data_IF_288831138559
#
_entry.id   IF_288831138559
#
_cell.length_a   1.000
_cell.length_b   1.000
_cell.length_c   1.000
_cell.angle_alpha   90.00
_cell.angle_beta   90.00
_cell.angle_gamma   90.00
#
_symmetry.space_group_name_H-M   'P 1'
#
loop_
_entity.id
_entity.type
_entity.pdbx_description
1 polymer ?
#
# COMPACT_ATOMS: atom_id res chain seq x y z
N UNK A 1 -10.87 14.49 5.09
CA UNK A 1 -9.69 15.16 4.36
C UNK A 1 -8.62 15.55 5.91
N UNK A 2 -8.97 16.00 6.66
CA UNK A 2 -8.68 16.08 7.99
C UNK A 2 -7.58 14.82 8.31
N UNK A 3 -8.19 13.63 8.78
CA UNK A 3 -7.70 12.66 9.13
C UNK A 3 -6.72 12.08 8.38
N UNK A 4 -6.51 12.67 6.89
CA UNK A 4 -5.64 12.27 5.91
C UNK A 4 -4.68 12.83 5.92
N UNK A 5 -5.12 14.27 6.17
CA UNK A 5 -3.82 15.21 6.04
C UNK A 5 -2.94 14.61 6.99
N UNK A 6 -2.70 14.39 8.04
CA UNK A 6 -2.44 14.08 9.53
C UNK A 6 -2.06 13.51 9.25
N UNK A 7 -1.55 12.39 8.38
CA UNK A 7 -0.62 11.46 8.04
C UNK A 7 0.32 11.53 7.23
N UNK A 8 0.36 12.84 6.25
CA UNK A 8 1.09 13.15 5.68
C UNK A 8 2.27 14.50 6.16
N UNK A 9 3.39 13.90 5.16
CA UNK A 9 4.56 14.85 5.77
C UNK A 9 4.19 16.53 5.28
N UNK A 10 4.26 17.73 5.49
CA UNK A 10 3.98 18.98 5.44
C UNK A 10 4.35 19.30 3.86
N UNK A 11 5.53 18.93 3.78
CA UNK A 11 5.42 19.16 1.92
C UNK A 11 5.00 18.26 0.80
N UNK A 12 3.77 17.63 1.33
CA UNK A 12 2.88 17.33 0.38
C UNK A 12 1.62 17.82 0.20
N UNK A 13 0.88 18.20 -0.71
CA UNK A 13 -0.24 18.79 -1.06
C UNK A 13 -1.17 17.65 -0.79
N UNK A 14 -2.84 17.93 -0.28
CA UNK A 14 -3.66 16.91 -0.27
C UNK A 14 -4.79 17.59 -0.79
N UNK A 15 -5.81 16.72 -1.70
CA UNK A 15 -7.11 17.23 -2.66
C UNK A 15 -8.17 17.56 -1.34
N UNK A 16 -9.31 18.28 -1.87
CA UNK A 16 -9.93 18.23 -0.93
C UNK A 16 -10.81 17.28 0.00
N UNK A 17 -11.14 16.36 -1.25
CA UNK A 17 -12.04 15.00 -1.41
C UNK A 17 -10.89 13.83 -1.85
N UNK A 18 -9.35 13.70 -0.83
CA UNK A 18 -8.63 12.76 -1.00
C UNK A 18 -9.33 11.42 -1.64
N UNK A 19 -8.37 11.17 -2.38
CA UNK A 19 -8.54 9.28 -3.23
C UNK A 19 -7.70 8.78 -2.05
N UNK A 20 -8.00 7.42 -1.43
CA UNK A 20 -7.31 6.57 -0.54
C UNK A 20 -7.36 5.23 -1.29
N UNK A 21 -6.08 4.45 -1.39
CA UNK A 21 -6.72 3.11 -2.15
C UNK A 21 -6.05 2.51 -0.95
N UNK A 22 -6.52 1.01 -1.10
CA UNK A 22 -6.35 -0.04 -0.44
C UNK A 22 -6.25 -1.03 -1.03
N UNK A 23 -4.87 -1.90 -0.83
CA UNK A 23 -4.46 -2.85 -1.64
C UNK A 23 -4.31 -4.33 -0.71
N UNK A 24 -4.71 -5.06 -1.23
CA UNK A 24 -4.26 -6.89 -0.67
C UNK A 24 -3.89 -7.21 -1.97
N UNK A 25 -2.46 -7.93 -1.62
CA UNK A 25 -1.61 -8.60 -2.99
C UNK A 25 -0.88 -9.36 -2.33
N UNK A 26 -1.01 -10.78 -3.42
CA UNK A 26 -0.39 -12.25 -3.29
C UNK A 26 0.58 -12.64 -4.36
N UNK A 27 1.86 -12.10 -3.93
CA UNK A 27 2.99 -12.54 -4.81
C UNK A 27 3.45 -14.00 -4.76
N UNK A 28 3.50 -15.03 -5.73
CA UNK A 28 3.47 -16.08 -5.60
C UNK A 28 5.14 -16.35 -6.02
N UNK A 29 6.10 -15.36 -7.24
CA UNK A 29 6.89 -15.38 -6.49
C UNK A 29 7.89 -13.68 -6.59
N UNK A 30 9.22 -13.49 -6.09
CA UNK A 30 9.66 -12.26 -6.14
C UNK A 30 11.37 -12.48 -5.74
N UNK A 31 11.95 -11.69 -5.78
CA UNK A 31 13.44 -11.84 -5.83
C UNK A 31 13.65 -11.77 -3.76
N UNK A 32 12.53 -11.56 -3.01
CA UNK A 32 12.71 -11.97 -1.58
C UNK A 32 12.04 -13.26 -1.07
N UNK A 33 11.75 -13.73 -2.13
CA UNK A 33 10.74 -15.34 -1.65
C UNK A 33 9.00 -14.52 -2.38
N UNK A 34 8.25 -15.74 -2.02
CA UNK A 34 7.02 -15.45 -1.85
C UNK A 34 6.47 -14.80 -0.67
N UNK A 35 5.30 -13.92 -0.85
CA UNK A 35 4.89 -13.15 0.15
C UNK A 35 3.07 -12.74 -0.32
N UNK A 36 2.53 -12.17 0.93
CA UNK A 36 1.16 -10.91 0.62
C UNK A 36 1.53 -9.95 1.37
N UNK A 37 0.77 -9.10 1.00
CA UNK A 37 1.23 -7.42 1.71
C UNK A 37 -0.36 -6.76 1.31
N UNK A 38 0.02 -5.51 2.60
CA UNK A 38 -1.18 -5.05 2.48
C UNK A 38 -0.45 -3.53 2.47
N UNK A 39 -1.43 -2.71 1.39
CA UNK A 39 -0.62 -1.47 1.35
C UNK A 39 -2.21 -0.45 1.26
N UNK A 40 -2.03 0.82 2.17
CA UNK A 40 -3.01 1.90 2.46
C UNK A 40 -2.00 2.77 1.51
N UNK A 41 -2.82 3.82 0.89
CA UNK A 41 -2.09 4.67 -0.15
C UNK A 41 -3.04 5.80 0.13
N UNK A 42 -2.37 7.45 0.47
CA UNK A 42 -3.23 8.47 0.22
C UNK A 42 -2.70 9.29 -1.33
N UNK A 43 -3.33 9.18 -1.79
CA UNK A 43 -3.20 9.79 -3.16
C UNK A 43 -3.23 11.13 -2.98
N UNK A 44 -1.87 12.13 -3.19
CA UNK A 44 -1.39 13.56 -2.89
C UNK A 44 -0.25 13.96 -3.62
N UNK A 45 -0.24 14.99 -3.91
CA UNK A 45 0.95 16.15 -4.55
C UNK A 45 2.21 16.33 -4.26
N UNK A 46 3.10 15.84 -4.54
CA UNK A 46 4.42 16.28 -4.37
C UNK A 46 5.56 16.73 -5.36
N UNK A 47 5.63 18.21 -5.24
CA UNK A 47 6.29 18.99 -6.04
C UNK A 47 5.88 19.44 -7.11
N UNK A 48 4.52 19.65 -7.39
CA UNK A 48 3.40 19.28 -8.35
C UNK A 48 3.29 18.10 -9.28
N UNK A 49 3.92 16.90 -8.65
CA UNK A 49 3.42 15.79 -8.98
C UNK A 49 2.37 14.73 -8.40
N UNK A 50 2.02 14.13 -9.00
CA UNK A 50 1.18 13.51 -8.20
C UNK A 50 1.28 11.50 -7.66
N UNK A 51 1.57 11.19 -6.93
CA UNK A 51 2.22 10.58 -6.53
C UNK A 51 1.10 9.70 -5.06
N UNK A 52 1.68 8.12 -5.01
CA UNK A 52 0.74 7.30 -4.27
C UNK A 52 1.67 7.89 -2.28
N UNK A 53 1.34 8.22 -1.41
CA UNK A 53 2.04 8.24 -0.30
C UNK A 53 1.51 7.10 0.58
N UNK A 54 2.61 6.46 0.81
CA UNK A 54 2.21 5.05 1.76
C UNK A 54 2.44 4.85 3.45
N UNK A 55 1.74 5.52 3.86
CA UNK A 55 1.52 5.56 5.49
C UNK A 55 1.57 4.46 6.10
N UNK A 56 1.21 3.86 5.49
CA UNK A 56 0.91 2.07 6.24
C UNK A 56 1.03 1.12 5.53
N UNK A 57 1.79 -0.03 5.50
CA UNK A 57 1.93 -0.94 4.70
C UNK A 57 2.52 -2.29 5.27
N UNK A 58 1.94 -3.68 5.13
CA UNK A 58 2.20 -4.83 6.54
C UNK A 58 2.42 -5.96 5.37
N UNK A 59 3.39 -6.65 5.70
CA UNK A 59 4.15 -7.60 5.08
C UNK A 59 4.16 -9.28 5.85
N UNK A 60 4.12 -10.09 5.33
CA UNK A 60 4.42 -11.19 5.67
C UNK A 60 5.59 -11.73 5.15
N UNK A 61 6.81 -11.56 5.29
CA UNK A 61 8.25 -11.54 4.79
C UNK A 61 9.18 -10.97 5.43
N UNK A 62 9.73 -11.30 6.15
CA UNK A 62 10.83 -10.37 6.74
C UNK A 62 11.73 -9.49 5.77
N UNK A 63 12.29 -10.46 5.00
CA UNK A 63 13.42 -9.96 3.91
C UNK A 63 12.83 -8.41 2.89
N UNK A 64 11.61 -8.95 2.79
CA UNK A 64 10.33 -7.79 1.62
C UNK A 64 10.36 -6.63 2.69
N UNK A 65 10.12 -6.88 3.98
CA UNK A 65 10.26 -6.14 5.57
C UNK A 65 11.61 -5.12 5.32
N UNK A 66 12.53 -5.51 5.71
CA UNK A 66 13.92 -4.88 5.91
C UNK A 66 14.33 -4.24 3.95
N UNK A 67 13.72 -4.99 3.23
CA UNK A 67 14.63 -4.58 1.87
C UNK A 67 13.36 -3.31 1.33
N UNK A 68 11.93 -3.29 1.69
CA UNK A 68 11.38 -1.87 1.50
C UNK A 68 11.27 -0.73 3.16
N UNK A 69 11.63 -1.09 3.46
CA UNK A 69 12.11 -0.34 5.02
C UNK A 69 13.74 0.38 4.47
N UNK A 70 14.68 -0.45 4.59
CA UNK A 70 15.72 0.48 4.02
C UNK A 70 15.96 0.96 2.66
N UNK A 71 15.77 0.92 1.52
CA UNK A 71 15.77 1.44 0.35
C UNK A 71 14.76 2.01 0.39
N UNK A 72 13.48 1.83 -0.12
CA UNK A 72 12.61 2.70 -0.43
C UNK A 72 11.60 3.33 0.35
N UNK A 73 12.22 3.23 1.95
CA UNK A 73 11.90 4.07 2.46
C UNK A 73 10.52 3.91 3.24
N UNK A 74 9.35 2.89 3.02
CA UNK A 74 8.23 2.36 3.29
C UNK A 74 7.80 2.05 4.60
N UNK A 75 7.37 2.08 5.20
CA UNK A 75 7.22 2.31 6.63
C UNK A 75 6.35 0.26 7.20
N UNK A 76 7.19 -0.18 6.38
CA UNK A 76 7.09 -1.86 6.55
C UNK A 76 6.96 -2.50 8.12
N UNK A 77 5.85 -3.05 8.17
CA UNK A 77 5.62 -3.70 9.83
C UNK A 77 5.22 -5.44 9.00
N UNK A 78 5.77 -6.50 10.07
CA UNK A 78 4.98 -7.91 9.48
C UNK A 78 3.49 -7.88 10.10
N UNK A 79 2.83 -8.59 8.95
CA UNK A 79 1.31 -8.77 9.78
C UNK A 79 0.93 -9.84 9.08
N UNK A 80 0.24 -10.40 10.23
CA UNK A 80 -0.52 -11.67 8.94
C UNK A 80 -1.78 -11.62 8.11
N UNK A 81 -1.67 -11.72 6.97
CA UNK A 81 -2.50 -11.34 5.90
C UNK A 81 -2.73 -12.61 4.95
N UNK A 82 -4.19 -13.20 5.40
CA UNK A 82 -4.96 -13.85 4.91
C UNK A 82 -5.63 -13.64 3.83
N UNK A 83 -5.33 -13.60 2.26
CA UNK A 83 -5.81 -13.16 1.14
C UNK A 83 -5.39 -14.21 0.07
N UNK A 84 -6.43 -14.92 -0.33
CA UNK A 84 -6.29 -15.54 -1.86
C UNK A 84 -7.46 -15.05 -2.96
N UNK A 85 -6.99 -14.83 -4.06
CA UNK A 85 -8.21 -14.41 -4.91
C UNK A 85 -8.46 -15.73 -5.88
N UNK A 86 -7.78 -16.80 -6.30
CA UNK A 86 -7.92 -18.29 -6.80
C UNK A 86 -8.69 -18.99 -6.37
N UNK A 87 -9.27 -18.80 -4.41
CA UNK A 87 -10.21 -19.36 -3.58
C UNK A 87 -11.04 -18.50 -2.94
N UNK A 88 -12.21 -17.98 -4.20
CA UNK A 88 -13.28 -17.80 -3.60
C UNK A 88 -13.95 -18.68 -3.25
N UNK A 89 -15.02 -17.81 -1.69
CA UNK A 89 -15.86 -18.77 -0.69
C UNK A 89 -16.67 -19.33 -2.06
N UNK A 90 -18.04 -20.23 -1.42
CA UNK A 90 -19.29 -20.93 -1.76
C UNK A 90 -19.75 -19.81 -2.59
N UNK A 91 -20.23 -18.73 -2.34
CA UNK A 91 -20.61 -17.39 -2.25
C UNK A 91 -20.20 -16.86 -3.79
N UNK A 92 -18.97 -17.17 -4.11
CA UNK A 92 -18.14 -16.39 -5.45
C UNK A 92 -17.56 -14.82 -4.53
N UNK A 93 -17.49 -14.60 -3.49
CA UNK A 93 -16.89 -14.12 -2.32
C UNK A 93 -15.18 -13.93 -2.59
N UNK A 94 -14.47 -12.75 -2.87
CA UNK A 94 -13.05 -13.45 -2.48
C UNK A 94 -12.87 -12.00 -0.98
N UNK A 95 -12.33 -13.04 -0.16
CA UNK A 95 -12.28 -12.04 0.98
C UNK A 95 -10.52 -11.60 1.26
N UNK A 96 -10.66 -10.92 2.32
CA UNK A 96 -9.25 -10.40 2.62
C UNK A 96 -9.10 -9.63 4.30
N UNK A 97 -7.81 -10.17 4.70
CA UNK A 97 -7.98 -9.46 6.10
C UNK A 97 -6.11 -9.45 6.59
N UNK A 98 -6.22 -8.59 7.47
CA UNK A 98 -4.79 -8.23 7.78
C UNK A 98 -5.06 -8.19 9.47
N UNK A 99 -4.43 -8.87 9.82
CA UNK A 99 -4.53 -8.99 11.49
C UNK A 99 -2.70 -8.55 11.98
N UNK A 100 -2.99 -8.43 12.96
CA UNK A 100 -1.57 -7.71 13.90
C UNK A 100 -1.97 -7.15 15.57
N UNK A 101 -1.68 -8.12 16.69
CA UNK A 101 -0.63 -9.17 16.55
C UNK A 101 -1.70 -10.11 15.63
N UNK A 102 -1.38 -11.49 15.18
CA UNK A 102 -2.34 -12.48 15.24
C UNK A 102 -3.06 -12.82 15.81
N UNK A 103 -4.19 -13.12 15.25
CA UNK A 103 -5.58 -12.94 16.12
C UNK A 103 -6.57 -11.53 15.87
N UNK A 104 -5.73 -10.33 16.00
CA UNK A 104 -6.13 -8.97 16.21
C UNK A 104 -6.62 -8.58 14.85
N UNK A 105 -8.00 -8.56 13.96
CA UNK A 105 -7.94 -8.40 13.07
C UNK A 105 -8.32 -6.95 12.85
N UNK A 106 -7.23 -5.73 11.95
CA UNK A 106 -7.59 -4.78 11.71
C UNK A 106 -7.82 -4.03 10.54
N UNK A 107 -8.45 -4.89 9.70
CA UNK A 107 -8.60 -4.66 8.76
C UNK A 107 -9.39 -6.08 7.33
N UNK A 108 -10.74 -5.87 6.95
CA UNK A 108 -11.39 -6.58 5.81
C UNK A 108 -11.82 -6.23 5.37
N UNK A 109 -11.72 -6.96 4.09
CA UNK A 109 -12.12 -6.51 2.63
C UNK A 109 -13.23 -8.12 2.15
N UNK A 110 -13.57 -7.89 1.59
CA UNK A 110 -14.97 -8.30 0.35
C UNK A 110 -14.91 -7.83 -0.71
N UNK A 111 -14.79 -8.45 -1.58
CA UNK A 111 -14.85 -8.26 -3.44
C UNK A 111 -16.02 -9.68 -4.00
N UNK A 112 -16.16 -8.98 -4.49
CA UNK A 112 -17.46 -9.67 -6.22
C UNK A 112 -17.14 -9.05 -7.34
N UNK A 113 -16.00 -10.36 -7.95
CA UNK A 113 -15.95 -9.68 -9.40
C UNK A 113 -17.25 -9.82 -9.93
N UNK A 114 -17.49 -8.58 -11.07
CA UNK A 114 -18.97 -8.99 -11.87
C UNK A 114 -18.63 -8.66 -13.41
N UNK A 115 -17.90 -7.48 -13.47
CA UNK A 115 -17.40 -7.04 -14.84
C UNK A 115 -15.80 -6.85 -14.85
N UNK A 116 -15.64 -7.58 -16.65
CA UNK A 116 -14.20 -7.49 -16.87
C UNK A 116 -14.08 -6.41 -17.57
N UNK A 117 -13.15 -5.74 -17.71
CA UNK A 117 -12.35 -4.53 -18.13
C UNK A 117 -11.59 -4.69 -19.33
N UNK A 118 -10.89 -5.62 -19.03
CA UNK A 118 -9.73 -5.98 -19.65
C UNK A 118 -8.20 -6.45 -19.21
N UNK A 119 -7.07 -5.87 -19.81
CA UNK A 119 -5.93 -6.44 -19.69
C UNK A 119 -4.33 -5.10 -19.26
N UNK A 120 -3.87 -5.39 -18.66
CA UNK A 120 -3.01 -4.22 -19.23
C UNK A 120 -0.93 -5.17 -19.81
N UNK A 121 -1.05 -4.83 -21.14
CA UNK A 121 -0.11 -5.61 -21.60
C UNK A 121 1.57 -5.47 -21.08
N UNK A 122 2.07 -6.08 -21.67
CA UNK A 122 3.64 -5.35 -21.45
C UNK A 122 4.10 -4.29 -22.27
N UNK A 123 3.65 -4.26 -23.37
CA UNK A 123 3.90 -3.32 -24.00
C UNK A 123 3.44 -1.88 -24.31
N UNK A 124 2.34 -2.18 -23.03
CA UNK A 124 1.69 -0.73 -22.73
C UNK A 124 1.47 -0.83 -20.87
N UNK A 125 2.61 -0.82 -20.27
CA UNK A 125 2.23 -1.00 -18.62
C UNK A 125 1.55 0.29 -18.48
N UNK A 126 0.80 0.31 -17.00
CA UNK A 126 1.22 1.57 -15.96
C UNK A 126 1.95 2.04 -15.87
N UNK A 127 2.13 3.12 -15.22
CA UNK A 127 3.03 3.36 -14.20
C UNK A 127 2.47 4.21 -12.85
N UNK A 128 3.07 3.39 -11.79
CA UNK A 128 2.34 3.69 -10.68
C UNK A 128 3.61 4.69 -10.06
N UNK A 129 3.36 5.74 -9.74
CA UNK A 129 4.58 6.63 -9.10
C UNK A 129 4.07 6.84 -7.16
N UNK A 130 4.93 6.43 -6.33
CA UNK A 130 4.64 6.06 -4.90
C UNK A 130 6.05 6.93 -4.39
N UNK A 131 5.68 7.03 -3.37
CA UNK A 131 6.48 7.76 -2.66
C UNK A 131 6.76 7.58 -1.09
N UNK A 132 8.32 7.20 -0.76
CA UNK A 132 8.21 6.57 0.62
C UNK A 132 9.15 7.86 1.60
N UNK A 133 8.84 7.65 2.86
CA UNK A 133 9.85 8.66 3.68
C UNK A 133 10.62 7.64 4.49
N UNK A 134 12.18 7.43 3.95
CA UNK A 134 12.89 6.89 5.22
C UNK A 134 13.58 7.62 6.34
N UNK A 135 13.25 7.19 7.24
CA UNK A 135 13.63 7.59 8.34
C UNK A 135 14.46 6.90 9.39
N UNK A 136 15.70 6.80 9.15
CA UNK A 136 17.00 6.38 10.28
C UNK A 136 17.44 7.51 11.50
N UNK A 137 16.83 6.56 12.69
CA UNK A 137 17.15 7.41 14.11
C UNK A 137 18.36 7.52 14.25
N UNK A 138 19.19 8.49 14.97
CA UNK A 138 20.60 8.27 15.40
C UNK A 138 20.94 7.23 16.22
N UNK A 139 21.68 6.74 16.63
CA UNK A 139 22.84 5.67 16.96
C UNK A 139 22.85 6.72 18.30
N UNK A 140 23.08 7.82 18.94
CA UNK A 140 23.05 8.88 19.90
C UNK A 140 21.58 9.38 20.14
N UNK A 141 21.66 8.58 21.96
CA UNK A 141 20.28 9.17 22.50
C UNK A 141 19.92 10.75 22.01
N UNK A 142 18.86 11.38 21.27
CA UNK A 142 18.46 12.53 21.32
C UNK A 142 19.44 13.11 20.53
N UNK A 143 20.44 12.97 19.62
CA UNK A 143 20.88 13.25 18.60
C UNK A 143 20.21 13.47 17.26
N UNK A 144 20.17 14.45 16.00
CA UNK A 144 19.88 14.02 14.89
C UNK A 144 19.47 12.86 14.06
N UNK A 145 18.62 12.76 13.01
CA UNK A 145 18.03 11.41 12.12
C UNK A 145 19.25 11.29 11.57
N UNK A 146 19.56 10.12 11.48
CA UNK A 146 20.75 9.87 10.68
C UNK A 146 20.55 10.16 9.39
N UNK A 147 19.17 9.72 9.08
CA UNK A 147 18.90 9.66 7.42
C UNK A 147 17.18 9.99 7.82
N UNK A 148 16.74 10.72 6.68
CA UNK A 148 15.61 11.46 6.73
C UNK A 148 15.19 11.78 5.32
N UNK A 149 14.70 10.94 4.29
CA UNK A 149 14.51 11.88 2.95
C UNK A 149 13.19 11.50 2.62
N UNK A 150 12.95 11.69 1.33
CA UNK A 150 11.66 11.37 0.74
C UNK A 150 12.63 10.39 -0.64
N UNK A 151 11.72 8.77 -0.78
CA UNK A 151 12.28 8.25 -1.80
C UNK A 151 11.50 8.02 -2.67
N UNK A 152 11.17 8.21 -4.06
CA UNK A 152 10.43 8.22 -4.96
C UNK A 152 10.75 6.84 -5.76
N UNK A 153 9.34 5.97 -5.79
CA UNK A 153 9.48 4.97 -6.81
C UNK A 153 8.65 5.05 -7.76
N UNK A 154 9.12 3.90 -9.36
CA UNK A 154 7.39 3.89 -9.85
C UNK A 154 7.87 2.39 -10.07
N UNK A 155 6.53 1.95 -9.76
CA UNK A 155 6.00 0.59 -10.23
C UNK A 155 5.37 0.36 -11.74
N UNK A 156 6.44 -0.22 -12.59
CA UNK A 156 5.54 -0.71 -13.75
C UNK A 156 4.96 -1.73 -13.62
N UNK A 157 3.60 -2.13 -13.98
CA UNK A 157 2.56 -3.03 -13.29
C UNK A 157 1.65 -3.34 -14.77
N UNK A 158 1.55 -4.58 -14.87
CA UNK A 158 0.82 -5.42 -15.99
C UNK A 158 -0.11 -6.53 -15.48
N UNK A 159 -1.05 -6.68 -15.68
CA UNK A 159 -2.67 -7.55 -15.50
C UNK A 159 -3.03 -7.86 -16.30
N UNK A 160 -3.11 -9.78 -16.30
CA UNK A 160 -3.47 -10.53 -17.70
C UNK A 160 -5.50 -10.20 -17.59
N UNK A 161 -5.70 -9.82 -16.36
CA UNK A 161 -7.15 -9.96 -16.18
C UNK A 161 -7.36 -8.60 -15.41
N UNK A 162 -8.35 -7.86 -15.44
CA UNK A 162 -9.03 -6.84 -14.77
C UNK A 162 -10.49 -7.04 -14.61
N UNK A 163 -11.11 -6.73 -13.24
CA UNK A 163 -12.20 -6.77 -13.13
C UNK A 163 -12.64 -5.62 -11.89
N UNK A 164 -13.81 -5.67 -12.45
CA UNK A 164 -14.57 -4.43 -10.73
C UNK A 164 -15.56 -5.03 -10.82
N UNK A 165 -16.39 -4.92 -10.00
CA UNK A 165 -17.61 -5.62 -9.18
C UNK A 165 -17.81 -4.67 -7.51
N UNK A 166 -18.32 -5.58 -6.70
CA UNK A 166 -19.05 -5.35 -6.00
C UNK A 166 -17.96 -5.04 -4.45
N UNK A 167 -17.50 -4.26 -3.65
CA UNK A 167 -16.53 -4.40 -2.78
C UNK A 167 -17.03 -3.45 -0.96
N UNK A 168 -16.46 -4.29 -0.33
CA UNK A 168 -16.79 -3.72 1.31
C UNK A 168 -14.98 -3.41 1.68
N UNK A 169 -14.98 -2.89 2.13
CA UNK A 169 -13.65 -2.60 3.16
C UNK A 169 -13.83 -2.22 4.47
N UNK A 170 -13.63 -2.98 5.98
CA UNK A 170 -13.86 -2.27 7.01
C UNK A 170 -12.66 -2.53 8.06
N UNK A 171 -12.51 -1.24 9.02
CA UNK A 171 -11.48 -1.48 9.67
C UNK A 171 -11.74 -1.73 10.98
N UNK A 172 -11.67 -2.98 11.71
CA UNK A 172 -12.53 -3.60 12.71
C UNK A 172 -11.55 -3.21 14.05
N UNK A 173 -10.23 -3.10 14.13
CA UNK A 173 -9.33 -3.07 15.26
C UNK A 173 -8.71 -1.63 15.37
N UNK A 174 -8.27 -1.14 16.41
CA UNK A 174 -7.15 -0.10 17.07
C UNK A 174 -6.36 -0.43 17.16
N UNK A 175 -4.79 -0.39 16.76
CA UNK A 175 -3.58 -0.30 16.91
C UNK A 175 -3.00 1.05 17.39
N UNK A 176 -2.17 0.64 18.20
CA UNK A 176 -1.18 2.40 18.78
C UNK A 176 -0.09 2.02 17.24
N UNK A 177 0.14 0.96 16.83
CA UNK A 177 1.71 0.87 16.37
C UNK A 177 0.97 0.95 14.54
N UNK A 178 -0.72 1.20 14.10
CA UNK A 178 -1.19 1.54 12.97
C UNK A 178 -2.25 2.26 13.08
N UNK A 179 -2.53 3.56 12.58
CA UNK A 179 -3.81 4.05 12.87
C UNK A 179 -5.11 3.99 12.05
N UNK A 180 -4.95 2.35 11.21
CA UNK A 180 -5.83 2.51 10.28
C UNK A 180 -7.50 2.69 10.77
N UNK A 181 -7.73 2.85 11.84
CA UNK A 181 -9.21 2.84 12.05
C UNK A 181 -9.28 4.11 12.19
N UNK A 182 -8.52 5.35 12.20
CA UNK A 182 -8.43 6.88 11.91
C UNK A 182 -9.10 7.41 10.89
N UNK A 183 -9.04 6.81 9.84
CA UNK A 183 -9.24 6.68 8.69
C UNK A 183 -10.43 6.21 8.02
N UNK A 184 -11.31 7.16 8.36
CA UNK A 184 -13.26 6.90 8.18
C UNK A 184 -13.63 6.77 6.45
N UNK A 185 -13.88 5.29 6.29
CA UNK A 185 -14.29 5.77 5.11
C UNK A 185 -15.77 6.34 4.64
N UNK A 186 -15.93 7.83 4.21
CA UNK A 186 -16.83 8.56 3.76
C UNK A 186 -17.51 8.04 2.53
N UNK A 187 -16.94 7.76 1.56
CA UNK A 187 -17.63 7.74 -0.33
C UNK A 187 -17.83 5.85 -0.30
N UNK A 188 -18.33 5.88 -1.60
CA UNK A 188 -18.30 4.19 -2.23
C UNK A 188 -16.90 4.01 -2.28
N UNK A 189 -16.92 2.52 -2.22
CA UNK A 189 -15.55 1.60 -2.08
C UNK A 189 -15.78 1.29 -3.58
N UNK A 190 -15.33 1.80 -4.48
CA UNK A 190 -14.55 1.26 -6.09
C UNK A 190 -13.54 -0.27 -5.64
N UNK A 191 -14.33 -0.92 -6.74
CA UNK A 191 -13.39 -2.17 -6.14
C UNK A 191 -12.92 -2.73 -7.45
N UNK A 192 -11.67 -3.60 -7.40
CA UNK A 192 -11.16 -4.11 -8.89
C UNK A 192 -10.13 -4.72 -8.22
N UNK A 193 -10.02 -6.28 -9.14
CA UNK A 193 -9.31 -7.39 -9.00
C UNK A 193 -8.63 -7.36 -10.24
N UNK A 194 -6.69 -7.92 -9.60
CA UNK A 194 -6.09 -7.70 -10.33
C UNK A 194 -5.05 -9.43 -11.16
N UNK A 195 -5.75 -10.23 -11.86
CA UNK A 195 -5.27 -11.53 -11.87
C UNK A 195 -3.69 -11.33 -12.55
N UNK A 196 -3.22 -12.34 -12.69
CA UNK A 196 -1.81 -12.56 -13.50
C UNK A 196 -1.22 -11.82 -13.59
N UNK A 197 -0.85 -10.92 -12.36
CA UNK A 197 -0.07 -8.94 -12.74
C UNK A 197 1.27 -9.27 -12.23
N UNK A 198 2.22 -8.72 -12.54
CA UNK A 198 3.11 -8.50 -12.31
C UNK A 198 3.66 -6.79 -12.07
N UNK A 199 4.29 -6.41 -10.76
CA UNK A 199 5.07 -5.42 -10.90
C UNK A 199 6.82 -5.18 -11.29
N UNK A 200 6.91 -4.50 -11.90
CA UNK A 200 8.87 -3.84 -12.02
C UNK A 200 9.00 -2.60 -11.34
N UNK A 201 9.82 -2.75 -10.02
CA UNK A 201 10.01 -1.66 -9.29
C UNK A 201 11.16 -0.74 -10.18
N UNK A 202 10.78 0.19 -10.30
CA UNK A 202 12.11 1.18 -11.30
C UNK A 202 12.82 1.66 -9.96
N UNK A 203 14.19 2.04 -9.56
CA UNK A 203 14.59 2.56 -8.49
C UNK A 203 14.68 4.30 -9.07
N UNK A 204 14.84 4.60 -7.73
CA UNK A 204 14.61 6.44 -7.95
C UNK A 204 16.02 6.52 -8.33
N UNK A 205 16.39 7.43 -9.33
CA UNK A 205 17.88 8.09 -9.34
C UNK A 205 17.89 9.32 -8.55
N UNK A 206 17.18 9.83 -7.56
CA UNK A 206 17.51 10.79 -6.84
C UNK A 206 16.09 10.62 -5.51
N UNK A 207 17.05 10.96 -3.97
CA UNK A 207 16.12 11.48 -2.86
C UNK A 207 15.90 13.04 -2.58
N UNK A 208 15.05 13.02 -1.69
CA UNK A 208 14.90 14.46 -1.37
C UNK A 208 15.21 14.63 -0.07
N UNK A 209 16.07 15.25 0.54
CA UNK A 209 15.48 15.89 2.10
C UNK A 209 14.32 15.88 2.34
N UNK A 210 14.24 15.62 3.92
CA UNK A 210 12.73 15.89 4.80
C UNK A 210 13.82 16.68 5.84
N UNK A 211 13.36 18.11 6.34
CA UNK A 211 13.84 18.64 7.51
C UNK A 211 12.35 17.97 8.56
N UNK A 212 12.48 17.20 9.55
CA UNK A 212 12.12 16.86 10.39
C UNK A 212 11.83 17.76 11.72
#
# INVERSE_FOLDING_TARGET
TEAAAVLLPTEMEIDENPKISVMFLSYGFSSVGPFREYIHIIHARFRGEEVGFVPHIFISNERGMLAGREREGYPKLLGDIDFDMHQPNVYGLITAQLSRPAGVVLVQGLFRPSEFLGEITADKPTVIKALGLRVVGSAVPGGPLSVCEFVPSALEFIAGEIWSGDGSLMFTGASEFSALHRLPIVGGVEATAFYNSSFRLRRPTKTYPFDA
#
